data_IF_720963717984
#
_entry.id   IF_720963717984
#
_cell.length_a   1.000
_cell.length_b   1.000
_cell.length_c   1.000
_cell.angle_alpha   90.00
_cell.angle_beta   90.00
_cell.angle_gamma   90.00
#
_symmetry.space_group_name_H-M   'P 1'
#
loop_
_entity.id
_entity.type
_entity.pdbx_description
1 polymer ?
2 polymer ?
3 non-polymer ?
4 water ?
#
loop_
_entity_poly.entity_id
_entity_poly.type
_entity_poly.pdbx_seq_one_letter_code
_entity_poly.pdbx_strand_id
1 'polydeoxyribonucleotide' '(DT)(DC)(DT)(6OG)(DG)(DG)(DG)(DT)(DC)(DC)(DT)(DA)(DG)(DG)(DA)(DC)(DC)(DOC)' ?
#
# COMPACT_ATOMS: atom_id res chain seq x y z
N UNK C 26 11.39 8.53 24.28
CA UNK C 26 11.72 8.18 22.87
C UNK C 26 10.47 8.23 21.98
N UNK C 27 10.17 9.42 21.44
CA UNK C 27 9.04 9.60 20.57
C UNK C 27 9.46 9.80 19.11
N UNK C 28 8.81 9.09 18.23
CA UNK C 28 9.25 9.02 16.85
C UNK C 28 8.61 10.08 16.01
N UNK C 29 9.19 10.27 14.82
CA UNK C 29 8.59 11.10 13.77
C UNK C 29 8.58 10.27 12.48
N UNK C 30 7.37 9.96 12.01
CA UNK C 30 7.16 9.08 10.88
C UNK C 30 6.43 9.87 9.80
N UNK C 31 6.79 9.63 8.55
CA UNK C 31 6.03 10.12 7.41
C UNK C 31 5.33 8.97 6.62
N UNK C 32 4.05 9.12 6.33
CA UNK C 32 3.38 8.19 5.41
C UNK C 32 3.22 8.83 4.05
N UNK C 33 3.96 8.34 3.04
CA UNK C 33 3.82 8.83 1.66
C UNK C 33 2.85 7.97 0.84
N UNK C 34 1.85 8.62 0.26
CA UNK C 34 0.74 7.92 -0.43
C UNK C 34 0.50 8.56 -1.79
N UNK C 35 0.75 7.83 -2.87
CA UNK C 35 0.71 8.44 -4.21
C UNK C 35 -0.71 8.64 -4.65
N UNK C 36 -0.99 9.74 -5.34
CA UNK C 36 -2.35 9.98 -5.89
C UNK C 36 -2.69 9.02 -7.06
N UNK C 37 -3.87 8.39 -7.00
CA UNK C 37 -4.41 7.61 -8.11
C UNK C 37 -3.38 6.89 -8.99
N UNK C 38 -2.45 6.21 -8.33
CA UNK C 38 -1.16 5.80 -8.89
C UNK C 38 -1.11 5.25 -10.34
N UNK C 39 -2.00 4.33 -10.69
CA UNK C 39 -1.89 3.77 -12.02
C UNK C 39 -2.27 4.80 -13.04
N UNK C 40 -3.24 5.64 -12.71
CA UNK C 40 -3.71 6.62 -13.66
C UNK C 40 -2.60 7.64 -13.90
N UNK C 41 -1.83 7.93 -12.84
CA UNK C 41 -0.65 8.77 -12.99
C UNK C 41 0.35 8.25 -14.01
N UNK C 42 0.62 6.96 -13.93
CA UNK C 42 1.61 6.35 -14.80
C UNK C 42 1.08 6.34 -16.24
N UNK C 43 -0.18 6.00 -16.42
CA UNK C 43 -0.73 6.01 -17.74
C UNK C 43 -0.68 7.41 -18.29
N UNK C 44 -1.09 8.39 -17.51
CA UNK C 44 -1.06 9.81 -17.90
C UNK C 44 0.31 10.33 -18.29
N UNK C 45 1.36 9.82 -17.66
CA UNK C 45 2.72 10.11 -18.09
C UNK C 45 2.98 9.45 -19.45
N UNK C 46 2.77 8.13 -19.59
CA UNK C 46 2.91 7.45 -20.90
C UNK C 46 2.24 8.24 -22.03
N UNK C 47 0.92 8.36 -21.97
CA UNK C 47 0.13 9.03 -23.00
C UNK C 47 -0.44 10.37 -22.50
N UNK C 48 0.35 11.47 -22.57
CA UNK C 48 -0.07 12.80 -22.10
C UNK C 48 -1.37 13.33 -22.72
N UNK C 49 -1.79 12.77 -23.84
CA UNK C 49 -3.09 13.14 -24.41
C UNK C 49 -4.24 12.72 -23.50
N UNK C 50 -3.91 11.95 -22.46
CA UNK C 50 -4.88 11.55 -21.45
C UNK C 50 -4.95 12.56 -20.29
N UNK C 51 -3.90 13.35 -20.07
CA UNK C 51 -3.93 14.37 -19.00
C UNK C 51 -5.17 15.27 -19.16
N UNK C 52 -5.79 15.60 -18.01
CA UNK C 52 -7.07 16.34 -17.95
C UNK C 52 -8.22 15.84 -18.87
N UNK C 53 -8.04 14.63 -19.41
CA UNK C 53 -9.13 13.81 -19.96
C UNK C 53 -9.42 12.74 -18.89
N UNK C 54 -10.71 12.49 -18.61
CA UNK C 54 -11.09 11.65 -17.47
C UNK C 54 -10.72 10.18 -17.67
N UNK C 55 -9.88 9.65 -16.81
CA UNK C 55 -9.23 8.36 -17.08
C UNK C 55 -9.47 7.33 -16.00
N UNK C 56 -9.88 6.13 -16.43
CA UNK C 56 -9.98 4.97 -15.55
C UNK C 56 -9.04 3.87 -16.02
N UNK C 57 -8.55 3.06 -15.08
CA UNK C 57 -7.65 1.96 -15.37
C UNK C 57 -8.37 0.63 -15.19
N UNK C 58 -8.28 -0.19 -16.21
CA UNK C 58 -9.16 -1.30 -16.30
C UNK C 58 -8.44 -2.62 -16.12
N UNK C 59 -9.06 -3.49 -15.33
CA UNK C 59 -8.57 -4.83 -15.21
C UNK C 59 -9.82 -5.68 -15.22
N UNK C 60 -9.98 -6.50 -16.26
CA UNK C 60 -11.21 -7.26 -16.43
C UNK C 60 -12.41 -6.30 -16.41
N UNK C 61 -13.49 -6.71 -15.76
CA UNK C 61 -14.71 -5.91 -15.61
C UNK C 61 -14.52 -4.73 -14.61
N UNK C 62 -13.30 -4.56 -14.10
CA UNK C 62 -13.08 -3.60 -13.01
C UNK C 62 -12.42 -2.29 -13.38
N UNK C 63 -12.92 -1.19 -12.82
CA UNK C 63 -12.22 0.08 -12.94
C UNK C 63 -11.50 0.29 -11.65
N UNK C 64 -10.22 0.00 -11.70
CA UNK C 64 -9.52 -0.28 -10.51
C UNK C 64 -9.16 1.06 -9.83
N UNK C 65 -8.68 2.01 -10.63
CA UNK C 65 -8.51 3.40 -10.22
C UNK C 65 -8.75 4.34 -11.42
N UNK C 66 -8.81 5.65 -11.15
CA UNK C 66 -9.21 6.64 -12.15
C UNK C 66 -8.67 8.00 -11.75
N UNK C 67 -8.52 8.92 -12.70
CA UNK C 67 -7.90 10.19 -12.34
C UNK C 67 -8.87 11.16 -11.68
N UNK C 68 -8.37 12.28 -11.16
CA UNK C 68 -9.24 13.15 -10.40
C UNK C 68 -10.24 13.80 -11.32
N UNK C 69 -9.79 14.07 -12.54
CA UNK C 69 -10.68 14.55 -13.59
C UNK C 69 -11.87 13.59 -13.71
N UNK C 70 -11.65 12.31 -13.48
CA UNK C 70 -12.73 11.33 -13.61
C UNK C 70 -13.51 11.12 -12.32
N UNK C 71 -12.85 11.29 -11.17
CA UNK C 71 -13.53 11.13 -9.87
C UNK C 71 -14.66 12.14 -9.73
N UNK C 72 -14.38 13.39 -10.08
CA UNK C 72 -15.35 14.51 -10.07
C UNK C 72 -16.68 14.13 -10.71
N UNK C 73 -16.59 13.41 -11.83
CA UNK C 73 -17.74 13.00 -12.64
C UNK C 73 -18.48 11.78 -12.06
N UNK C 74 -18.23 11.46 -10.79
CA UNK C 74 -18.91 10.35 -10.10
C UNK C 74 -18.35 8.94 -10.26
N UNK C 75 -17.10 8.82 -10.70
CA UNK C 75 -16.44 7.52 -10.74
C UNK C 75 -15.78 7.29 -9.39
N UNK C 76 -15.86 6.07 -8.87
CA UNK C 76 -15.19 5.72 -7.62
C UNK C 76 -14.29 4.53 -7.89
N UNK C 77 -13.29 4.32 -7.03
CA UNK C 77 -12.33 3.23 -7.27
C UNK C 77 -13.05 1.90 -7.11
N UNK C 78 -12.64 0.93 -7.91
CA UNK C 78 -13.30 -0.39 -7.91
C UNK C 78 -14.79 -0.33 -8.22
N UNK C 79 -15.15 0.53 -9.17
CA UNK C 79 -16.47 0.55 -9.76
C UNK C 79 -16.43 -0.40 -10.96
N UNK C 80 -17.55 -1.03 -11.29
CA UNK C 80 -17.63 -1.85 -12.50
C UNK C 80 -17.43 -0.99 -13.74
N UNK C 81 -16.76 -1.52 -14.76
CA UNK C 81 -16.69 -0.84 -16.07
C UNK C 81 -18.12 -0.74 -16.60
N UNK C 82 -18.92 -1.71 -16.18
CA UNK C 82 -20.35 -1.82 -16.45
C UNK C 82 -21.07 -0.49 -16.13
N UNK C 83 -21.13 -0.12 -14.87
CA UNK C 83 -21.73 1.12 -14.46
C UNK C 83 -20.97 2.32 -14.87
N UNK C 84 -19.66 2.24 -14.74
CA UNK C 84 -18.79 3.38 -14.83
C UNK C 84 -18.96 4.12 -16.09
N UNK C 85 -19.15 3.42 -17.18
CA UNK C 85 -19.42 4.11 -18.39
C UNK C 85 -20.78 4.80 -18.33
N UNK C 86 -21.74 4.13 -17.70
CA UNK C 86 -23.12 4.63 -17.62
C UNK C 86 -23.25 5.84 -16.70
N UNK C 87 -22.17 6.15 -16.01
CA UNK C 87 -22.08 7.33 -15.16
C UNK C 87 -21.16 8.36 -15.82
N UNK C 88 -20.25 7.85 -16.65
CA UNK C 88 -19.47 8.72 -17.53
C UNK C 88 -19.23 8.06 -18.89
N UNK C 89 -20.03 8.45 -19.89
CA UNK C 89 -19.86 7.97 -21.28
C UNK C 89 -18.87 8.81 -22.09
N UNK C 90 -17.72 9.11 -21.49
CA UNK C 90 -16.62 9.74 -22.20
C UNK C 90 -15.37 9.11 -21.64
N UNK C 91 -15.52 8.58 -20.42
CA UNK C 91 -14.44 7.95 -19.66
C UNK C 91 -13.54 7.19 -20.59
N UNK C 92 -12.27 7.59 -20.64
CA UNK C 92 -11.30 6.90 -21.49
C UNK C 92 -10.62 5.85 -20.66
N UNK C 93 -10.75 4.60 -21.10
CA UNK C 93 -10.26 3.45 -20.36
C UNK C 93 -8.98 2.90 -20.95
N UNK C 94 -8.03 2.64 -20.06
CA UNK C 94 -6.75 2.03 -20.43
C UNK C 94 -6.57 0.75 -19.57
N UNK C 95 -5.98 -0.28 -20.18
CA UNK C 95 -5.90 -1.61 -19.58
C UNK C 95 -4.70 -1.73 -18.67
N UNK C 96 -4.93 -2.10 -17.42
CA UNK C 96 -3.82 -2.20 -16.48
C UNK C 96 -3.68 -3.54 -15.81
N UNK C 97 -3.86 -4.60 -16.58
CA UNK C 97 -3.73 -5.98 -16.09
C UNK C 97 -2.27 -6.42 -15.90
N UNK C 98 -1.38 -5.70 -16.58
CA UNK C 98 0.03 -5.96 -16.62
C UNK C 98 0.62 -4.91 -15.74
N UNK C 99 1.20 -5.32 -14.61
CA UNK C 99 1.70 -4.35 -13.64
C UNK C 99 3.16 -3.94 -13.88
N UNK C 100 3.81 -4.48 -14.93
CA UNK C 100 5.24 -4.23 -15.12
C UNK C 100 5.64 -2.77 -14.86
N UNK C 101 5.07 -1.83 -15.61
CA UNK C 101 5.40 -0.41 -15.40
C UNK C 101 5.02 0.16 -14.04
N UNK C 102 3.89 -0.24 -13.45
CA UNK C 102 3.53 0.35 -12.16
C UNK C 102 4.42 -0.19 -11.08
N UNK C 103 4.83 -1.43 -11.25
CA UNK C 103 5.80 -2.01 -10.36
C UNK C 103 7.12 -1.25 -10.52
N UNK C 104 7.58 -1.05 -11.75
CA UNK C 104 8.89 -0.43 -11.91
C UNK C 104 8.92 0.95 -11.28
N UNK C 105 7.89 1.75 -11.57
CA UNK C 105 7.83 3.10 -11.08
C UNK C 105 7.67 3.15 -9.56
N UNK C 106 6.83 2.28 -9.02
CA UNK C 106 6.73 2.06 -7.56
C UNK C 106 8.08 1.92 -6.86
N UNK C 107 8.96 1.09 -7.39
CA UNK C 107 10.30 0.97 -6.82
C UNK C 107 11.18 2.21 -6.90
N UNK C 108 11.04 3.00 -7.96
CA UNK C 108 11.82 4.23 -8.09
C UNK C 108 11.42 5.16 -6.96
N UNK C 109 10.12 5.28 -6.71
CA UNK C 109 9.67 6.01 -5.53
C UNK C 109 10.38 5.55 -4.26
N UNK C 110 10.17 4.30 -3.85
CA UNK C 110 10.80 3.76 -2.66
C UNK C 110 12.30 4.08 -2.66
N UNK C 111 12.96 3.96 -3.79
CA UNK C 111 14.39 4.14 -3.80
C UNK C 111 14.78 5.59 -3.56
N UNK C 112 13.99 6.50 -4.09
CA UNK C 112 14.15 7.90 -3.83
C UNK C 112 14.03 8.12 -2.30
N UNK C 113 12.96 7.66 -1.69
CA UNK C 113 12.81 7.80 -0.25
C UNK C 113 13.96 7.13 0.54
N UNK C 114 14.47 6.02 0.04
CA UNK C 114 15.59 5.36 0.74
C UNK C 114 16.80 6.27 0.85
N UNK C 115 16.89 7.20 -0.10
CA UNK C 115 17.97 8.17 -0.14
C UNK C 115 17.87 9.18 1.01
N UNK C 116 16.64 9.55 1.39
CA UNK C 116 16.40 10.33 2.61
C UNK C 116 16.80 9.55 3.87
N UNK C 117 16.07 8.50 4.24
CA UNK C 117 16.51 7.59 5.33
C UNK C 117 16.47 6.13 4.84
N UNK C 118 17.51 5.31 5.15
CA UNK C 118 17.51 3.94 4.65
C UNK C 118 16.25 3.13 4.97
N UNK C 119 15.58 3.47 6.07
CA UNK C 119 14.51 2.64 6.64
C UNK C 119 13.11 3.02 6.11
N UNK C 120 12.82 2.57 4.88
CA UNK C 120 11.52 2.74 4.20
C UNK C 120 10.75 1.41 4.13
N UNK C 121 9.49 1.47 4.54
CA UNK C 121 8.57 0.32 4.53
C UNK C 121 7.48 0.59 3.49
N UNK C 122 7.18 -0.44 2.68
CA UNK C 122 6.22 -0.29 1.61
C UNK C 122 4.91 -0.88 2.01
N UNK C 123 3.83 -0.15 1.75
CA UNK C 123 2.49 -0.73 1.82
C UNK C 123 1.95 -0.69 0.38
N UNK C 124 1.96 -1.85 -0.26
CA UNK C 124 1.49 -1.95 -1.63
C UNK C 124 2.40 -1.23 -2.59
N UNK C 125 1.85 -0.81 -3.72
CA UNK C 125 2.68 -0.25 -4.79
C UNK C 125 2.82 1.24 -4.61
N UNK C 126 1.96 1.84 -3.78
CA UNK C 126 1.83 3.29 -3.73
C UNK C 126 1.90 3.94 -2.37
N UNK C 127 2.11 3.13 -1.32
CA UNK C 127 2.26 3.68 0.02
C UNK C 127 3.67 3.38 0.56
N UNK C 128 4.26 4.35 1.27
CA UNK C 128 5.56 4.18 1.92
C UNK C 128 5.59 4.89 3.25
N UNK C 129 6.15 4.24 4.27
CA UNK C 129 6.47 4.87 5.51
C UNK C 129 7.94 5.06 5.58
N UNK C 130 8.38 6.18 6.13
CA UNK C 130 9.77 6.38 6.43
C UNK C 130 9.77 6.84 7.86
N UNK C 131 10.71 6.29 8.62
CA UNK C 131 10.92 6.69 9.98
C UNK C 131 11.91 7.82 9.92
N UNK C 132 11.43 9.04 10.17
CA UNK C 132 12.26 10.22 10.11
C UNK C 132 12.96 10.63 11.42
N UNK C 133 12.90 9.78 12.45
CA UNK C 133 13.28 10.22 13.80
C UNK C 133 14.75 10.69 13.90
N UNK C 134 15.67 9.91 13.34
CA UNK C 134 17.10 10.22 13.36
C UNK C 134 17.43 11.45 12.57
N UNK C 135 16.73 11.61 11.44
CA UNK C 135 16.95 12.72 10.53
C UNK C 135 16.52 14.07 11.10
N UNK C 136 15.33 14.12 11.70
CA UNK C 136 14.84 15.34 12.35
C UNK C 136 15.77 15.77 13.46
N UNK C 137 16.24 14.81 14.25
CA UNK C 137 17.13 15.09 15.37
C UNK C 137 18.45 15.60 14.88
N UNK C 138 18.91 15.08 13.76
CA UNK C 138 20.16 15.51 13.18
C UNK C 138 19.98 16.93 12.70
N UNK C 139 18.85 17.23 12.07
CA UNK C 139 18.60 18.60 11.62
C UNK C 139 18.61 19.53 12.80
N UNK C 140 17.78 19.25 13.81
CA UNK C 140 17.71 20.11 14.99
C UNK C 140 19.07 20.39 15.64
N UNK C 141 19.94 19.38 15.71
CA UNK C 141 21.30 19.54 16.22
C UNK C 141 22.09 20.64 15.51
N UNK C 142 21.71 20.89 14.25
CA UNK C 142 22.40 21.83 13.37
C UNK C 142 22.06 23.31 13.65
N UNK C 143 20.83 23.56 14.13
CA UNK C 143 20.32 24.92 14.31
C UNK C 143 20.70 25.54 15.65
N UNK C 144 20.79 26.87 15.69
CA UNK C 144 21.07 27.60 16.93
C UNK C 144 19.78 28.00 17.66
N UNK C 145 19.95 28.43 18.92
CA UNK C 145 18.88 29.00 19.74
C UNK C 145 17.94 29.94 18.96
N UNK C 146 18.54 30.90 18.25
CA UNK C 146 17.82 31.86 17.40
C UNK C 146 16.96 31.37 16.24
N UNK C 147 17.56 30.65 15.28
CA UNK C 147 16.80 30.06 14.17
C UNK C 147 15.88 28.87 14.54
N UNK C 148 15.79 28.57 15.83
CA UNK C 148 14.84 27.57 16.35
C UNK C 148 13.42 28.13 16.54
N UNK C 149 13.32 29.46 16.60
CA UNK C 149 12.04 30.14 16.68
C UNK C 149 11.51 30.41 15.28
N UNK C 150 12.37 30.24 14.27
CA UNK C 150 12.01 30.48 12.87
C UNK C 150 11.53 29.20 12.18
N UNK C 151 11.56 28.09 12.91
CA UNK C 151 11.03 26.83 12.41
C UNK C 151 9.52 26.95 12.15
N UNK C 152 9.12 26.74 10.91
CA UNK C 152 7.73 26.93 10.50
C UNK C 152 7.30 25.62 9.94
N UNK C 153 6.00 25.46 9.79
CA UNK C 153 5.41 24.24 9.26
C UNK C 153 5.45 24.30 7.75
N UNK C 154 5.33 23.13 7.15
CA UNK C 154 5.18 23.02 5.71
C UNK C 154 3.91 22.23 5.44
N UNK C 155 2.95 22.88 4.78
CA UNK C 155 1.60 22.34 4.64
C UNK C 155 0.59 22.56 5.79
N UNK C 156 -0.45 21.72 5.75
CA UNK C 156 -1.59 21.79 6.61
C UNK C 156 -1.18 21.29 7.98
N UNK C 157 -1.82 21.80 9.03
CA UNK C 157 -1.65 21.26 10.37
C UNK C 157 -3.03 20.67 10.72
N UNK C 158 -3.09 19.40 11.14
CA UNK C 158 -4.39 18.77 11.39
C UNK C 158 -5.22 19.54 12.42
N UNK C 159 -6.49 19.78 12.05
CA UNK C 159 -7.51 20.38 12.92
C UNK C 159 -7.14 21.80 13.26
N UNK C 160 -6.39 22.44 12.37
CA UNK C 160 -5.87 23.80 12.58
C UNK C 160 -5.25 24.09 13.93
N UNK C 161 -4.54 23.11 14.45
CA UNK C 161 -4.06 23.19 15.81
C UNK C 161 -2.91 24.19 15.90
N UNK C 162 -2.91 25.01 16.96
CA UNK C 162 -1.84 25.98 17.25
C UNK C 162 -0.49 25.35 17.50
N UNK C 163 0.52 25.83 16.79
CA UNK C 163 1.88 25.44 17.09
C UNK C 163 2.35 26.19 18.33
N UNK C 164 3.10 25.48 19.15
CA UNK C 164 3.74 26.01 20.30
C UNK C 164 5.21 25.71 20.08
N UNK C 165 5.97 26.73 19.73
CA UNK C 165 7.37 26.54 19.36
C UNK C 165 8.21 26.10 20.55
N UNK C 166 7.65 26.23 21.75
CA UNK C 166 8.38 25.84 22.95
C UNK C 166 8.16 24.37 23.22
N UNK C 167 7.32 23.74 22.41
CA UNK C 167 7.03 22.32 22.55
C UNK C 167 8.01 21.46 21.73
N UNK C 168 8.87 20.73 22.43
CA UNK C 168 9.82 19.92 21.74
C UNK C 168 9.17 18.98 20.71
N UNK C 169 7.99 18.46 21.02
CA UNK C 169 7.32 17.52 20.10
C UNK C 169 6.66 18.23 18.92
N UNK C 170 6.36 19.51 19.08
CA UNK C 170 5.84 20.31 17.96
C UNK C 170 6.97 20.62 17.01
N UNK C 171 8.09 21.07 17.58
CA UNK C 171 9.30 21.38 16.79
C UNK C 171 9.76 20.24 15.88
N UNK C 172 9.83 19.04 16.44
CA UNK C 172 10.19 17.85 15.66
C UNK C 172 9.15 17.56 14.61
N UNK C 173 7.89 17.63 14.97
CA UNK C 173 6.87 17.30 13.98
C UNK C 173 6.92 18.29 12.80
N UNK C 174 7.19 19.57 13.07
CA UNK C 174 7.33 20.54 11.96
C UNK C 174 8.54 20.26 11.09
N UNK C 175 9.71 20.02 11.69
CA UNK C 175 10.91 19.64 10.91
C UNK C 175 10.58 18.42 10.07
N UNK C 176 9.87 17.46 10.68
CA UNK C 176 9.29 16.33 9.98
C UNK C 176 8.53 16.78 8.75
N UNK C 177 7.64 17.74 8.90
CA UNK C 177 6.83 18.18 7.76
C UNK C 177 7.71 18.80 6.70
N UNK C 178 8.76 19.51 7.10
CA UNK C 178 9.68 20.11 6.13
C UNK C 178 10.35 19.03 5.32
N UNK C 179 10.83 17.98 5.99
CA UNK C 179 11.32 16.81 5.25
C UNK C 179 10.29 16.22 4.28
N UNK C 180 9.05 16.05 4.71
CA UNK C 180 8.01 15.55 3.79
C UNK C 180 7.82 16.39 2.53
N UNK C 181 7.75 17.70 2.68
CA UNK C 181 7.68 18.56 1.51
C UNK C 181 8.85 18.27 0.57
N UNK C 182 10.02 17.91 1.10
CA UNK C 182 11.18 17.70 0.21
C UNK C 182 11.07 16.39 -0.54
N UNK C 183 10.69 15.31 0.14
CA UNK C 183 10.35 14.08 -0.55
C UNK C 183 9.33 14.40 -1.68
N UNK C 184 8.29 15.16 -1.36
CA UNK C 184 7.27 15.44 -2.37
C UNK C 184 7.83 16.26 -3.52
N UNK C 185 8.57 17.34 -3.25
CA UNK C 185 9.24 18.08 -4.34
C UNK C 185 10.12 17.16 -5.21
N UNK C 186 10.85 16.26 -4.55
CA UNK C 186 11.74 15.34 -5.21
C UNK C 186 10.97 14.34 -6.07
N UNK C 187 9.88 13.81 -5.58
CA UNK C 187 9.16 12.81 -6.37
C UNK C 187 8.67 13.41 -7.65
N UNK C 188 8.12 14.61 -7.54
CA UNK C 188 7.65 15.31 -8.71
C UNK C 188 8.83 15.76 -9.65
N UNK C 189 9.83 16.43 -9.11
CA UNK C 189 10.96 16.88 -9.90
C UNK C 189 11.72 15.76 -10.58
N UNK C 190 11.92 14.68 -9.85
CA UNK C 190 12.77 13.61 -10.28
C UNK C 190 12.00 12.45 -10.90
N UNK C 191 10.73 12.29 -10.59
CA UNK C 191 9.98 11.21 -11.23
C UNK C 191 8.68 11.64 -11.84
N UNK C 192 8.34 12.92 -11.75
CA UNK C 192 7.12 13.44 -12.40
C UNK C 192 5.82 13.00 -11.73
N UNK C 193 5.88 12.66 -10.43
CA UNK C 193 4.75 12.08 -9.71
C UNK C 193 4.31 12.92 -8.54
N UNK C 194 3.00 13.06 -8.34
CA UNK C 194 2.51 13.84 -7.22
C UNK C 194 1.86 12.89 -6.23
N UNK C 195 1.85 13.25 -4.95
CA UNK C 195 1.20 12.47 -3.93
C UNK C 195 1.04 13.19 -2.59
N UNK C 196 0.44 12.48 -1.63
CA UNK C 196 0.21 13.02 -0.27
C UNK C 196 1.18 12.56 0.79
N UNK C 197 1.29 13.33 1.86
CA UNK C 197 2.08 12.94 3.01
C UNK C 197 1.34 13.24 4.31
N UNK C 198 1.46 12.37 5.30
CA UNK C 198 1.03 12.68 6.64
C UNK C 198 2.24 12.52 7.55
N UNK C 199 2.42 13.44 8.50
CA UNK C 199 3.52 13.32 9.47
C UNK C 199 2.91 13.17 10.84
N UNK C 200 3.44 12.25 11.63
CA UNK C 200 2.87 11.94 12.94
C UNK C 200 3.89 11.20 13.78
N UNK C 201 3.44 10.69 14.92
CA UNK C 201 4.35 10.07 15.86
C UNK C 201 4.40 8.53 15.79
N UNK C 202 3.50 7.94 14.99
CA UNK C 202 3.52 6.52 14.69
C UNK C 202 2.84 6.19 13.35
N UNK C 203 2.97 4.92 12.88
CA UNK C 203 2.50 4.52 11.55
C UNK C 203 0.99 4.68 11.35
N UNK C 204 0.20 4.17 12.29
CA UNK C 204 -1.27 4.36 12.29
C UNK C 204 -1.64 5.83 12.07
N UNK C 205 -1.12 6.73 12.89
CA UNK C 205 -1.47 8.12 12.77
C UNK C 205 -0.99 8.78 11.44
N UNK C 206 0.25 8.52 11.06
CA UNK C 206 0.73 9.07 9.81
C UNK C 206 -0.17 8.60 8.65
N UNK C 207 -0.60 7.34 8.68
CA UNK C 207 -1.44 6.83 7.61
C UNK C 207 -2.82 7.51 7.61
N UNK C 208 -3.36 7.78 8.79
CA UNK C 208 -4.66 8.40 8.89
C UNK C 208 -4.62 9.88 8.53
N UNK C 209 -3.58 10.58 8.94
CA UNK C 209 -3.54 12.02 8.67
C UNK C 209 -3.15 12.35 7.23
N UNK C 210 -2.52 11.42 6.52
CA UNK C 210 -1.98 11.74 5.17
C UNK C 210 -3.11 11.96 4.19
N UNK C 211 -4.25 11.35 4.47
CA UNK C 211 -5.41 11.44 3.59
C UNK C 211 -6.39 12.58 3.85
N UNK C 212 -6.10 13.41 4.85
CA UNK C 212 -7.04 14.47 5.23
C UNK C 212 -7.20 15.50 4.11
N UNK C 213 -6.09 16.02 3.56
CA UNK C 213 -6.17 16.87 2.35
C UNK C 213 -5.54 16.21 1.17
N UNK C 214 -6.34 15.80 0.20
CA UNK C 214 -5.84 15.16 -1.00
C UNK C 214 -6.58 15.86 -2.15
N UNK C 215 -6.01 15.87 -3.38
CA UNK C 215 -4.73 15.26 -3.76
C UNK C 215 -3.57 16.19 -3.52
N UNK C 216 -2.37 15.60 -3.45
CA UNK C 216 -1.16 16.39 -3.55
C UNK C 216 -1.10 17.47 -2.50
N UNK C 217 -1.34 17.12 -1.24
CA UNK C 217 -1.13 18.04 -0.13
C UNK C 217 -0.53 17.25 1.01
N UNK C 218 -0.06 17.92 2.06
CA UNK C 218 0.39 17.20 3.27
C UNK C 218 -0.19 17.75 4.56
N UNK C 219 -0.32 16.88 5.55
CA UNK C 219 -0.90 17.25 6.84
C UNK C 219 0.00 16.71 7.98
N UNK C 220 0.30 17.54 8.97
CA UNK C 220 1.10 17.09 10.13
C UNK C 220 0.13 17.00 11.27
N UNK C 221 0.29 15.98 12.11
CA UNK C 221 -0.59 15.78 13.23
C UNK C 221 0.12 16.08 14.53
N UNK C 222 -0.27 17.14 15.22
CA UNK C 222 0.29 17.46 16.54
C UNK C 222 -0.40 16.61 17.61
N UNK C 223 0.32 16.24 18.69
CA UNK C 223 -0.26 15.24 19.58
C UNK C 223 -1.63 15.62 20.21
N UNK C 224 -1.85 16.89 20.55
CA UNK C 224 -3.16 17.31 21.11
C UNK C 224 -4.33 16.95 20.22
N UNK C 225 -4.09 16.65 18.94
CA UNK C 225 -5.22 16.43 18.02
C UNK C 225 -5.43 14.96 17.67
N UNK C 226 -4.88 14.09 18.49
CA UNK C 226 -4.89 12.68 18.17
C UNK C 226 -6.27 12.03 18.36
N UNK C 227 -6.92 12.25 19.52
CA UNK C 227 -8.31 11.81 19.71
C UNK C 227 -9.24 12.39 18.62
N UNK C 228 -9.12 13.69 18.32
CA UNK C 228 -9.90 14.30 17.25
C UNK C 228 -9.80 13.47 15.96
N UNK C 229 -8.59 13.24 15.47
CA UNK C 229 -8.36 12.35 14.31
C UNK C 229 -9.01 10.97 14.49
N UNK C 230 -8.74 10.33 15.62
CA UNK C 230 -9.18 8.99 15.81
C UNK C 230 -10.70 8.98 15.81
N UNK C 231 -11.29 10.05 16.28
CA UNK C 231 -12.73 10.03 16.47
C UNK C 231 -13.45 10.50 15.22
N UNK C 232 -12.70 11.02 14.24
CA UNK C 232 -13.32 11.41 12.97
C UNK C 232 -13.76 10.24 12.07
N UNK C 233 -13.22 9.05 12.36
CA UNK C 233 -13.59 7.82 11.67
C UNK C 233 -15.04 7.45 11.95
N UNK C 234 -15.73 6.93 10.94
CA UNK C 234 -17.14 6.57 11.09
C UNK C 234 -17.35 5.09 11.28
N UNK C 235 -16.26 4.34 11.38
CA UNK C 235 -16.36 2.89 11.60
C UNK C 235 -15.04 2.20 11.89
N UNK C 236 -15.02 1.26 12.82
CA UNK C 236 -13.79 0.54 13.15
C UNK C 236 -13.07 -0.04 11.91
N UNK C 237 -13.83 -0.47 10.88
CA UNK C 237 -13.28 -0.93 9.61
C UNK C 237 -12.30 0.06 8.98
N UNK C 238 -12.51 1.35 9.24
CA UNK C 238 -11.67 2.41 8.67
C UNK C 238 -10.30 2.50 9.31
N UNK C 239 -10.06 1.70 10.35
CA UNK C 239 -8.73 1.59 10.98
C UNK C 239 -7.82 0.58 10.25
N UNK C 240 -6.69 1.05 9.68
CA UNK C 240 -5.65 0.15 9.19
C UNK C 240 -5.26 -0.91 10.24
N UNK C 241 -5.55 -2.17 9.93
CA UNK C 241 -5.38 -3.24 10.90
C UNK C 241 -6.70 -3.98 10.96
N UNK C 242 -7.80 -3.26 11.10
CA UNK C 242 -9.11 -3.90 11.18
C UNK C 242 -9.67 -4.16 9.77
N UNK C 243 -9.73 -5.44 9.39
CA UNK C 243 -10.07 -5.82 8.01
C UNK C 243 -11.51 -6.27 7.82
N UNK C 244 -11.79 -6.96 6.71
CA UNK C 244 -13.16 -7.40 6.42
C UNK C 244 -13.70 -8.33 7.50
N UNK C 245 -12.86 -9.23 8.01
CA UNK C 245 -13.36 -10.16 9.01
C UNK C 245 -13.45 -9.58 10.41
N UNK C 246 -12.43 -8.88 10.89
CA UNK C 246 -12.50 -8.29 12.24
C UNK C 246 -13.69 -7.33 12.40
N UNK C 247 -13.90 -6.50 11.39
CA UNK C 247 -15.07 -5.66 11.34
C UNK C 247 -16.30 -6.50 11.70
N UNK C 248 -16.59 -7.51 10.90
CA UNK C 248 -17.75 -8.35 11.13
C UNK C 248 -17.79 -8.97 12.53
N UNK C 249 -16.63 -9.32 13.06
CA UNK C 249 -16.56 -9.80 14.43
C UNK C 249 -16.96 -8.79 15.48
N UNK C 250 -16.62 -7.51 15.25
CA UNK C 250 -16.96 -6.47 16.22
C UNK C 250 -18.41 -6.07 16.03
N UNK C 251 -18.80 -5.87 14.76
CA UNK C 251 -20.15 -5.48 14.37
C UNK C 251 -21.17 -6.43 14.95
N UNK C 252 -20.74 -7.66 15.18
CA UNK C 252 -21.61 -8.68 15.72
C UNK C 252 -21.48 -8.73 17.25
N UNK C 253 -20.94 -7.67 17.83
CA UNK C 253 -20.80 -7.62 19.27
C UNK C 253 -21.32 -6.30 19.81
N UNK C 254 -21.91 -5.49 18.95
CA UNK C 254 -22.40 -4.19 19.37
C UNK C 254 -21.40 -3.06 19.20
N UNK C 255 -20.15 -3.43 18.88
CA UNK C 255 -19.06 -2.47 18.65
C UNK C 255 -19.11 -1.88 17.25
N UNK C 256 -19.35 -0.58 17.14
CA UNK C 256 -19.38 0.11 15.83
C UNK C 256 -18.53 1.36 15.72
N UNK C 257 -18.53 2.21 16.74
CA UNK C 257 -17.71 3.41 16.68
C UNK C 257 -16.34 3.08 17.18
N UNK C 258 -15.40 3.98 16.97
CA UNK C 258 -14.11 3.90 17.62
C UNK C 258 -14.28 3.90 19.14
N UNK C 259 -15.25 4.62 19.67
CA UNK C 259 -15.34 4.80 21.11
C UNK C 259 -15.87 3.52 21.72
N UNK C 260 -16.86 2.91 21.06
CA UNK C 260 -17.34 1.57 21.35
C UNK C 260 -16.19 0.60 21.52
N UNK C 261 -15.23 0.64 20.61
CA UNK C 261 -14.03 -0.18 20.72
C UNK C 261 -13.14 0.26 21.88
N UNK C 262 -12.80 1.55 21.94
CA UNK C 262 -12.07 2.11 23.08
C UNK C 262 -12.64 1.70 24.43
N UNK C 263 -13.96 1.58 24.53
CA UNK C 263 -14.56 1.32 25.84
C UNK C 263 -15.08 -0.10 26.02
N UNK C 264 -14.92 -0.96 25.03
CA UNK C 264 -15.43 -2.31 25.18
C UNK C 264 -14.60 -2.99 26.25
N UNK C 265 -15.12 -4.05 26.89
CA UNK C 265 -14.33 -4.76 27.90
C UNK C 265 -13.14 -5.49 27.29
N UNK C 266 -11.91 -5.13 27.72
CA UNK C 266 -10.71 -5.86 27.35
C UNK C 266 -10.93 -7.38 27.44
N UNK C 267 -11.28 -7.82 28.64
CA UNK C 267 -11.35 -9.22 28.96
C UNK C 267 -12.21 -10.03 27.99
N UNK C 268 -13.34 -9.45 27.57
CA UNK C 268 -14.31 -10.17 26.73
C UNK C 268 -13.79 -10.18 25.32
N UNK C 269 -13.20 -9.06 24.93
CA UNK C 269 -12.63 -8.88 23.60
C UNK C 269 -11.51 -9.88 23.37
N UNK C 270 -10.75 -10.16 24.44
CA UNK C 270 -9.70 -11.19 24.39
C UNK C 270 -10.32 -12.51 23.99
N UNK C 271 -11.33 -12.91 24.77
CA UNK C 271 -11.99 -14.20 24.65
C UNK C 271 -12.57 -14.44 23.24
N UNK C 272 -12.88 -13.37 22.53
CA UNK C 272 -13.55 -13.53 21.26
C UNK C 272 -12.57 -13.63 20.09
N UNK C 273 -11.55 -12.76 20.07
CA UNK C 273 -10.62 -12.67 18.93
C UNK C 273 -9.20 -13.13 19.23
N UNK C 274 -8.91 -13.44 20.49
CA UNK C 274 -7.58 -13.80 20.91
C UNK C 274 -6.84 -12.60 21.46
N UNK C 275 -6.14 -12.81 22.57
CA UNK C 275 -5.36 -11.76 23.26
C UNK C 275 -4.43 -11.03 22.32
N UNK C 276 -4.01 -11.75 21.28
CA UNK C 276 -3.23 -11.21 20.16
C UNK C 276 -3.82 -10.08 19.31
N UNK C 277 -4.97 -10.34 18.66
CA UNK C 277 -5.74 -9.33 17.94
C UNK C 277 -6.41 -8.36 18.90
N UNK C 278 -6.93 -8.88 20.00
CA UNK C 278 -7.68 -8.05 20.93
C UNK C 278 -6.83 -6.92 21.43
N UNK C 279 -5.64 -7.22 21.91
CA UNK C 279 -4.91 -6.23 22.67
C UNK C 279 -4.30 -5.17 21.80
N UNK C 280 -4.08 -5.50 20.52
CA UNK C 280 -3.54 -4.53 19.57
C UNK C 280 -4.60 -3.65 18.94
N UNK C 281 -5.75 -4.21 18.62
CA UNK C 281 -6.76 -3.37 17.99
C UNK C 281 -7.39 -2.43 19.02
N UNK C 282 -7.25 -2.76 20.31
CA UNK C 282 -7.66 -1.79 21.30
C UNK C 282 -6.67 -0.62 21.35
N UNK C 283 -5.36 -0.90 21.33
CA UNK C 283 -4.37 0.17 21.28
C UNK C 283 -4.70 1.04 20.09
N UNK C 284 -4.95 0.42 18.95
CA UNK C 284 -5.18 1.14 17.72
C UNK C 284 -6.31 2.11 17.89
N UNK C 285 -7.36 1.69 18.59
CA UNK C 285 -8.53 2.56 18.75
C UNK C 285 -8.21 3.78 19.60
N UNK C 286 -7.07 3.79 20.26
CA UNK C 286 -6.67 4.97 20.99
C UNK C 286 -5.76 5.88 20.19
N UNK C 287 -5.25 5.39 19.05
CA UNK C 287 -4.21 6.07 18.26
C UNK C 287 -2.81 5.56 18.57
N UNK C 288 -2.71 4.44 19.28
CA UNK C 288 -1.44 3.96 19.81
C UNK C 288 -0.88 2.85 18.94
N UNK C 289 0.37 2.95 18.53
CA UNK C 289 0.88 1.98 17.55
C UNK C 289 2.37 1.88 17.73
N UNK C 290 2.81 0.81 18.38
CA UNK C 290 4.20 0.72 18.72
C UNK C 290 5.03 0.06 17.59
N UNK C 291 4.36 -0.43 16.56
CA UNK C 291 5.04 -1.18 15.50
C UNK C 291 6.06 -0.36 14.70
N UNK C 292 7.31 -0.87 14.62
CA UNK C 292 8.40 -0.18 13.94
C UNK C 292 8.19 -0.13 12.43
N UNK C 293 8.78 0.86 11.77
CA UNK C 293 8.85 0.92 10.33
C UNK C 293 9.92 -0.11 10.03
N UNK C 294 9.58 -1.08 9.19
CA UNK C 294 10.49 -2.12 8.75
C UNK C 294 11.07 -1.76 7.41
N UNK C 295 12.35 -2.02 7.21
CA UNK C 295 12.98 -1.85 5.92
C UNK C 295 12.52 -2.95 4.97
N UNK C 296 11.78 -2.57 3.93
CA UNK C 296 11.27 -3.54 2.97
C UNK C 296 12.34 -4.25 2.18
N UNK C 297 13.27 -3.47 1.61
CA UNK C 297 14.35 -4.00 0.79
C UNK C 297 13.82 -4.75 -0.41
N UNK C 298 14.54 -5.74 -0.94
CA UNK C 298 13.95 -6.45 -2.07
C UNK C 298 12.75 -7.35 -1.67
N UNK C 299 11.87 -7.67 -2.64
CA UNK C 299 10.66 -8.47 -2.47
C UNK C 299 10.94 -9.83 -1.90
N UNK C 300 10.01 -10.33 -1.09
CA UNK C 300 10.07 -11.69 -0.57
C UNK C 300 9.58 -12.71 -1.58
N UNK C 301 8.87 -12.25 -2.61
CA UNK C 301 8.25 -13.14 -3.61
C UNK C 301 7.91 -12.39 -4.90
N UNK C 302 7.68 -13.16 -5.98
CA UNK C 302 7.23 -12.66 -7.28
C UNK C 302 6.09 -13.57 -7.72
N UNK C 303 4.98 -12.99 -8.18
CA UNK C 303 3.91 -13.81 -8.78
C UNK C 303 3.19 -13.13 -9.96
N UNK C 304 2.59 -13.95 -10.81
CA UNK C 304 1.65 -13.48 -11.81
C UNK C 304 0.33 -14.18 -11.61
N UNK C 305 -0.73 -13.41 -11.81
CA UNK C 305 -2.09 -13.89 -11.70
C UNK C 305 -2.78 -13.80 -13.06
N UNK C 306 -3.92 -14.47 -13.17
CA UNK C 306 -4.80 -14.38 -14.33
C UNK C 306 -6.16 -14.94 -13.96
N UNK C 307 -7.17 -14.10 -14.13
CA UNK C 307 -8.53 -14.43 -13.79
C UNK C 307 -9.38 -14.67 -15.06
N UNK C 308 -10.36 -15.55 -14.99
CA UNK C 308 -11.16 -15.84 -16.18
C UNK C 308 -12.49 -16.46 -15.91
N UNK C 309 -13.37 -16.54 -16.89
CA UNK C 309 -14.66 -17.10 -16.52
C UNK C 309 -14.90 -18.58 -16.33
N UNK C 310 -14.08 -19.38 -16.96
CA UNK C 310 -13.96 -20.75 -16.61
C UNK C 310 -12.90 -21.20 -17.54
N UNK C 311 -12.12 -22.17 -17.11
CA UNK C 311 -11.13 -22.81 -17.92
C UNK C 311 -11.11 -24.18 -17.33
N UNK C 312 -11.71 -25.14 -18.04
CA UNK C 312 -11.79 -26.52 -17.56
C UNK C 312 -11.18 -27.49 -18.58
N UNK C 313 -10.68 -26.92 -19.68
CA UNK C 313 -10.00 -27.66 -20.75
C UNK C 313 -8.69 -28.27 -20.22
N UNK C 314 -8.18 -27.68 -19.14
CA UNK C 314 -7.14 -28.28 -18.29
C UNK C 314 -5.93 -28.90 -19.04
N UNK C 315 -5.73 -28.40 -20.26
CA UNK C 315 -4.50 -28.58 -21.02
C UNK C 315 -4.23 -27.24 -21.69
N UNK C 316 -5.32 -26.50 -21.95
CA UNK C 316 -5.28 -25.07 -22.16
C UNK C 316 -4.92 -24.41 -20.83
N UNK C 317 -5.44 -24.96 -19.73
CA UNK C 317 -5.04 -24.60 -18.37
C UNK C 317 -3.55 -24.77 -18.14
N UNK C 318 -2.88 -25.50 -19.04
CA UNK C 318 -1.43 -25.58 -19.04
C UNK C 318 -0.83 -24.36 -19.73
N UNK C 319 -1.45 -23.96 -20.85
CA UNK C 319 -0.99 -22.78 -21.60
C UNK C 319 -0.92 -21.55 -20.71
N UNK C 320 -2.03 -21.24 -20.05
CA UNK C 320 -2.06 -20.21 -19.02
C UNK C 320 -0.76 -20.25 -18.21
N UNK C 321 -0.38 -21.48 -17.82
CA UNK C 321 0.70 -21.73 -16.89
C UNK C 321 2.04 -21.55 -17.58
N UNK C 322 2.02 -21.68 -18.91
CA UNK C 322 3.21 -21.36 -19.69
C UNK C 322 3.36 -19.84 -19.87
N UNK C 323 2.26 -19.08 -19.82
CA UNK C 323 2.34 -17.62 -19.97
C UNK C 323 2.90 -17.01 -18.69
N UNK C 324 2.30 -17.43 -17.58
CA UNK C 324 2.66 -16.93 -16.26
C UNK C 324 4.13 -17.20 -16.05
N UNK C 325 4.56 -18.41 -16.41
CA UNK C 325 5.95 -18.80 -16.24
C UNK C 325 6.97 -17.99 -17.04
N UNK C 326 6.70 -17.86 -18.33
CA UNK C 326 7.57 -17.13 -19.26
C UNK C 326 7.81 -15.71 -18.76
N UNK C 327 6.75 -15.06 -18.26
CA UNK C 327 6.88 -13.69 -17.76
C UNK C 327 7.60 -13.67 -16.44
N UNK C 328 7.11 -14.43 -15.48
CA UNK C 328 7.75 -14.52 -14.18
C UNK C 328 9.24 -14.77 -14.30
N UNK C 329 9.63 -15.58 -15.29
CA UNK C 329 11.01 -16.01 -15.46
C UNK C 329 11.94 -14.84 -15.79
N UNK C 330 11.49 -13.97 -16.68
CA UNK C 330 12.13 -12.69 -16.97
C UNK C 330 12.39 -11.85 -15.72
N UNK C 331 11.40 -11.77 -14.83
CA UNK C 331 11.47 -10.90 -13.65
C UNK C 331 12.53 -11.31 -12.63
N UNK C 332 12.61 -12.61 -12.38
CA UNK C 332 13.66 -13.19 -11.54
C UNK C 332 15.04 -13.08 -12.23
N UNK C 333 15.05 -13.31 -13.54
CA UNK C 333 16.23 -13.10 -14.38
C UNK C 333 16.74 -11.64 -14.35
N UNK C 334 15.84 -10.70 -14.03
CA UNK C 334 16.18 -9.29 -13.82
C UNK C 334 16.80 -9.05 -12.44
N UNK C 335 16.32 -9.82 -11.45
CA UNK C 335 16.65 -9.60 -10.03
C UNK C 335 18.07 -10.01 -9.68
N UNK C 336 18.44 -11.24 -10.03
CA UNK C 336 19.77 -11.78 -9.72
C UNK C 336 19.82 -12.55 -8.40
N UNK C 337 18.65 -12.71 -7.77
CA UNK C 337 18.48 -13.57 -6.61
C UNK C 337 17.78 -14.81 -7.08
N UNK C 338 18.04 -15.94 -6.44
CA UNK C 338 17.45 -17.18 -6.91
C UNK C 338 16.40 -17.75 -5.95
N UNK C 339 15.21 -18.08 -6.49
CA UNK C 339 14.12 -18.63 -5.70
C UNK C 339 14.28 -20.14 -5.49
N UNK C 340 13.96 -20.61 -4.29
CA UNK C 340 14.15 -22.01 -3.98
C UNK C 340 12.80 -22.73 -3.81
N UNK C 341 11.70 -22.01 -3.94
CA UNK C 341 10.37 -22.62 -3.83
C UNK C 341 9.39 -22.07 -4.88
N UNK C 342 8.58 -22.96 -5.44
CA UNK C 342 7.50 -22.62 -6.40
C UNK C 342 6.11 -22.89 -5.84
N UNK C 343 5.13 -22.12 -6.29
CA UNK C 343 3.76 -22.33 -5.84
C UNK C 343 2.78 -22.19 -6.97
N UNK C 344 1.80 -23.09 -6.99
CA UNK C 344 0.66 -22.99 -7.88
C UNK C 344 -0.58 -22.72 -7.04
N UNK C 345 -1.39 -21.77 -7.49
CA UNK C 345 -2.59 -21.34 -6.78
C UNK C 345 -3.76 -21.36 -7.76
N UNK C 346 -4.92 -21.81 -7.31
CA UNK C 346 -6.13 -21.87 -8.15
C UNK C 346 -7.39 -21.41 -7.38
N UNK C 347 -8.47 -21.13 -8.11
CA UNK C 347 -9.78 -21.16 -7.46
C UNK C 347 -10.88 -21.89 -8.25
N UNK C 348 -11.73 -22.58 -7.51
CA UNK C 348 -12.74 -23.39 -8.12
C UNK C 348 -14.01 -22.59 -8.19
N UNK C 349 -14.82 -22.92 -9.17
CA UNK C 349 -16.01 -22.18 -9.46
C UNK C 349 -16.81 -22.18 -8.17
N UNK C 350 -17.12 -20.97 -7.78
CA UNK C 350 -17.79 -20.57 -6.55
C UNK C 350 -19.26 -20.86 -6.63
N UNK C 351 -19.81 -21.11 -5.46
CA UNK C 351 -21.20 -21.47 -5.27
C UNK C 351 -21.44 -21.78 -3.80
N UNK C 356 -12.68 -19.31 -1.93
CA UNK C 356 -11.41 -19.78 -1.38
C UNK C 356 -10.42 -20.22 -2.45
N UNK C 357 -9.17 -19.78 -2.31
CA UNK C 357 -8.10 -20.17 -3.23
C UNK C 357 -7.45 -21.47 -2.71
N UNK C 358 -6.75 -22.19 -3.58
CA UNK C 358 -5.95 -23.36 -3.18
C UNK C 358 -4.51 -23.36 -3.72
N UNK C 359 -3.58 -23.90 -2.96
CA UNK C 359 -2.16 -23.84 -3.32
C UNK C 359 -1.38 -25.12 -3.03
N UNK C 360 -0.49 -25.47 -3.96
CA UNK C 360 0.50 -26.53 -3.75
C UNK C 360 1.90 -25.96 -3.99
N UNK C 361 2.73 -26.17 -2.97
CA UNK C 361 4.09 -25.71 -2.96
C UNK C 361 4.97 -26.93 -3.15
N UNK C 362 6.24 -26.67 -3.43
CA UNK C 362 7.31 -27.67 -3.46
C UNK C 362 8.60 -26.94 -3.79
N UNK C 363 9.76 -27.53 -3.42
CA UNK C 363 10.97 -26.81 -3.76
C UNK C 363 11.27 -26.85 -5.24
N UNK C 364 12.05 -25.88 -5.70
CA UNK C 364 12.64 -25.93 -7.03
C UNK C 364 13.93 -26.76 -6.94
N UNK C 365 14.02 -27.85 -7.73
CA UNK C 365 15.22 -28.68 -7.79
C UNK C 365 16.50 -27.89 -8.09
N UNK C 366 17.54 -28.15 -7.30
CA UNK C 366 18.79 -27.39 -7.35
C UNK C 366 19.46 -27.39 -8.73
N UNK C 367 19.48 -28.55 -9.40
CA UNK C 367 19.94 -28.63 -10.80
C UNK C 367 19.24 -27.63 -11.74
N UNK C 368 18.00 -27.25 -11.42
CA UNK C 368 17.23 -26.32 -12.26
C UNK C 368 17.00 -24.93 -11.67
N UNK C 369 17.87 -24.56 -10.73
CA UNK C 369 17.93 -23.20 -10.19
C UNK C 369 19.05 -22.45 -10.93
N UNK C 370 19.18 -22.69 -12.23
CA UNK C 370 20.26 -22.07 -13.01
C UNK C 370 19.75 -20.99 -13.95
N UNK C 371 19.30 -19.89 -13.33
CA UNK C 371 18.63 -18.74 -13.96
C UNK C 371 17.12 -18.80 -13.68
N UNK C 378 14.96 -25.39 -21.86
CA UNK C 378 15.85 -24.74 -20.94
C UNK C 378 15.10 -23.95 -19.87
N UNK C 379 14.89 -24.57 -18.73
CA UNK C 379 14.21 -23.94 -17.61
C UNK C 379 12.69 -23.74 -17.57
N UNK C 380 12.01 -23.91 -18.68
CA UNK C 380 10.59 -23.73 -18.67
C UNK C 380 10.28 -25.15 -18.85
N UNK C 381 10.99 -25.73 -19.80
CA UNK C 381 10.85 -27.14 -20.13
C UNK C 381 10.79 -28.05 -18.89
N UNK C 382 11.64 -27.82 -17.86
CA UNK C 382 11.45 -28.58 -16.61
C UNK C 382 10.39 -28.03 -15.63
N UNK C 383 10.18 -26.71 -15.65
CA UNK C 383 9.29 -26.04 -14.70
C UNK C 383 7.83 -26.35 -14.93
N UNK C 384 7.46 -26.53 -16.19
CA UNK C 384 6.07 -26.70 -16.56
C UNK C 384 5.54 -28.03 -16.04
N UNK C 385 6.44 -28.99 -15.88
CA UNK C 385 6.06 -30.26 -15.30
C UNK C 385 5.82 -30.12 -13.81
N UNK C 386 6.85 -29.65 -13.07
CA UNK C 386 6.70 -29.47 -11.62
C UNK C 386 5.31 -28.91 -11.33
N UNK C 387 4.96 -27.82 -12.02
CA UNK C 387 3.69 -27.14 -11.85
C UNK C 387 2.46 -27.97 -12.29
N UNK C 388 2.63 -28.81 -13.30
CA UNK C 388 1.51 -29.62 -13.80
C UNK C 388 1.12 -30.80 -12.90
N UNK C 389 2.10 -31.44 -12.26
CA UNK C 389 1.82 -32.51 -11.29
C UNK C 389 1.25 -31.88 -10.01
N UNK C 390 1.76 -30.68 -9.71
CA UNK C 390 1.22 -29.82 -8.67
C UNK C 390 -0.21 -29.50 -9.04
N UNK C 391 -0.42 -29.33 -10.34
CA UNK C 391 -1.74 -29.04 -10.87
C UNK C 391 -2.72 -30.18 -10.59
N UNK C 392 -2.29 -31.42 -10.87
CA UNK C 392 -3.16 -32.60 -10.82
C UNK C 392 -3.45 -33.03 -9.40
N UNK C 393 -2.63 -32.56 -8.46
CA UNK C 393 -2.85 -32.80 -7.06
C UNK C 393 -4.11 -32.09 -6.54
N UNK C 394 -4.84 -31.46 -7.46
CA UNK C 394 -5.97 -30.60 -7.14
C UNK C 394 -7.18 -30.86 -8.04
N UNK C 404 -11.50 -20.69 -11.82
CA UNK C 404 -11.66 -19.33 -12.33
C UNK C 404 -10.29 -18.60 -12.41
N UNK C 405 -9.31 -19.07 -11.65
CA UNK C 405 -8.04 -18.36 -11.55
C UNK C 405 -6.83 -19.27 -11.46
N UNK C 406 -5.82 -18.96 -12.28
CA UNK C 406 -4.52 -19.62 -12.19
C UNK C 406 -3.45 -18.62 -11.79
N UNK C 407 -2.48 -19.10 -10.99
CA UNK C 407 -1.48 -18.26 -10.35
C UNK C 407 -0.20 -19.02 -10.00
N UNK C 408 0.93 -18.49 -10.44
CA UNK C 408 2.24 -19.03 -10.10
C UNK C 408 2.98 -18.02 -9.21
N UNK C 409 3.59 -18.51 -8.13
CA UNK C 409 4.37 -17.70 -7.23
C UNK C 409 5.73 -18.33 -6.96
N UNK C 410 6.80 -17.56 -7.17
CA UNK C 410 8.16 -17.96 -6.81
C UNK C 410 8.53 -17.31 -5.51
N UNK C 411 8.98 -18.10 -4.53
CA UNK C 411 9.38 -17.54 -3.24
C UNK C 411 10.58 -18.25 -2.63
N UNK C 412 10.82 -17.99 -1.33
CA UNK C 412 12.01 -18.49 -0.63
C UNK C 412 13.26 -18.15 -1.47
N UNK C 413 13.48 -16.84 -1.66
CA UNK C 413 14.60 -16.29 -2.42
C UNK C 413 15.89 -16.26 -1.61
N UNK C 414 16.99 -16.66 -2.24
CA UNK C 414 18.32 -16.57 -1.60
C UNK C 414 19.25 -15.70 -2.43
X LIG D 1 -5.57 -1.32 -6.02
X LIG D 1 -6.42 -2.42 -6.27
X LIG D 1 -7.34 -2.85 -5.24
X LIG D 1 -7.38 -2.17 -3.97
X LIG D 1 -6.54 -1.10 -3.76
X LIG D 1 -5.65 -0.69 -4.78
X LIG D 1 -6.34 -2.98 -7.37
X LIG D 1 -8.22 -2.49 -2.96
X LIG D 1 -4.60 -0.84 -7.08
X LIG D 1 -5.24 0.34 -7.85
X LIG D 1 -4.41 1.58 -7.51
X LIG D 1 -3.26 1.10 -6.58
X LIG D 1 -3.31 -0.38 -6.54
X LIG D 1 -3.85 2.24 -8.69
X LIG D 1 -3.32 1.73 -5.15
X LIG D 1 -4.68 2.04 -4.63
X LIG D 1 -5.06 3.27 -3.45
X LIG D 1 -3.80 3.73 -2.73
X LIG D 1 -6.21 2.73 -2.64
X LIG D 1 -5.65 4.51 -4.44
X LIG D 1 -4.80 5.36 -5.63
X LIG D 1 -4.89 4.53 -6.90
X LIG D 1 -3.42 5.75 -5.12
X LIG D 1 -5.87 6.82 -5.69
X LIG D 1 -6.04 7.86 -4.40
X LIG D 1 -4.87 7.82 -3.46
X LIG D 1 -7.42 7.42 -3.66
X LIG D 1 -6.28 9.37 -4.85
#
# INVERSE_FOLDING_TARGET
MELADVGAAASSQGVHDQVLPTPNASSRVIVHVDLDCFYAQVEMISNPELKDKPLGVQQKYLVVTCNYEARKLGVKKLMNVRDAKEKCPQLVLVNGEDLTRYREMSYKVTELLEEFSPVVERLGFDENFVDLTEMVEKRLQQLQSDELSAVTVSGHVYNNQSINLLDVLHIRLLVGSQIAAEMREAMYNQLGLTGCAGVASNKLLAKLVSGVFKPNQQTVLLPESCQHLIHSLNHIKEIPGIGYKTAKCLEALGINSVRDLQTFSPKILEKELGISVAQRIQKLSFGEDNSPVILSGPPQSFSEEDSFKKCSSEVEAKNKIEELLASLLNRVCQDGRKPHTVRLIIRRYSSEKHYGRESRQCPIPSHVIQKLGTGNYDVMTPMVDILMKLFRNMVNVKMPFHLTLLSVCFCNLKALNTAK
DCP N1 C2 N3 C4 C5 C6 O2 N4 C1' C2' C3' C4' O4' O3' C5' O5' PA O1A O2A O3A PB O1B O2B O3B PG O1G O2G O3G
#
